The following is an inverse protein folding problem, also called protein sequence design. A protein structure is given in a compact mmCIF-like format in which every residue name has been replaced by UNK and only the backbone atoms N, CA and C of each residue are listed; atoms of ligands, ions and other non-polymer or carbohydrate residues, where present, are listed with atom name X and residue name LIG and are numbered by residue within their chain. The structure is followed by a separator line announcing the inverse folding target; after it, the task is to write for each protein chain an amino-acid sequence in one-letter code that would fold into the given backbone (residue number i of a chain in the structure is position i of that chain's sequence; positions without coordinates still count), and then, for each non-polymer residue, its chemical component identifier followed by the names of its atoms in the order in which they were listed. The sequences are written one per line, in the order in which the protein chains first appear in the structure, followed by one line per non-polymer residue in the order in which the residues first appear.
data_IF_744556426204
#
_entry.id   IF_744556426204
#
_cell.length_a   1.000
_cell.length_b   1.000
_cell.length_c   1.000
_cell.angle_alpha   90.00
_cell.angle_beta   90.00
_cell.angle_gamma   90.00
#
_symmetry.space_group_name_H-M   'P 1'
#
loop_
_entity.id
_entity.type
_entity.pdbx_description
1 polymer ?
#
# COMPACT_ATOMS: atom_id res chain seq x y z
N UNK A 1 19.19 6.51 20.79
CA UNK A 1 18.76 4.78 20.90
C UNK A 1 18.73 4.59 19.74
N UNK A 2 19.44 3.36 19.73
CA UNK A 2 19.43 2.55 17.59
C UNK A 2 18.53 1.94 17.55
N UNK A 3 18.12 2.52 16.31
CA UNK A 3 17.04 1.11 15.36
C UNK A 3 17.56 1.07 14.66
N UNK A 4 18.27 -0.89 14.76
CA UNK A 4 18.89 -1.17 14.16
C UNK A 4 17.32 -2.00 13.00
N UNK A 5 17.30 -1.39 11.90
CA UNK A 5 16.29 -2.26 10.91
C UNK A 5 16.81 -3.41 10.60
N UNK A 6 15.94 -4.83 10.56
CA UNK A 6 16.06 -5.61 10.41
C UNK A 6 16.35 -6.24 8.70
N UNK A 7 17.49 -6.32 8.38
CA UNK A 7 17.31 -6.80 7.42
C UNK A 7 16.59 -8.45 7.06
N UNK A 8 15.43 -8.86 7.11
CA UNK A 8 14.65 -9.83 7.18
C UNK A 8 13.59 -9.64 5.94
N UNK A 9 13.48 -9.42 4.84
CA UNK A 9 12.25 -9.83 4.58
C UNK A 9 12.74 -10.44 2.68
N UNK A 10 13.18 -11.49 2.62
CA UNK A 10 13.51 -12.53 1.82
C UNK A 10 12.75 -13.70 1.94
N UNK A 11 11.83 -13.85 2.47
CA UNK A 11 10.37 -14.69 2.90
C UNK A 11 10.15 -15.30 1.42
N UNK A 12 10.70 -16.75 0.68
CA UNK A 12 9.93 -17.40 -0.55
C UNK A 12 8.73 -17.54 -0.24
N UNK A 13 8.12 -17.15 -1.41
CA UNK A 13 6.06 -17.50 -0.98
C UNK A 13 6.24 -19.10 -1.51
N UNK A 14 7.03 -20.18 -1.18
CA UNK A 14 6.97 -21.44 -1.32
C UNK A 14 6.37 -21.87 -0.09
N UNK A 15 6.02 -21.08 0.66
CA UNK A 15 5.31 -21.78 2.27
C UNK A 15 4.30 -21.96 2.79
N UNK A 16 3.62 -20.77 2.38
CA UNK A 16 2.17 -20.33 2.87
C UNK A 16 1.11 -20.41 1.11
N UNK A 17 0.67 -21.79 1.01
CA UNK A 17 -0.18 -21.84 -0.26
C UNK A 17 -1.70 -20.83 -0.21
N UNK A 18 -1.74 -20.70 1.02
CA UNK A 18 -3.50 -19.74 1.24
C UNK A 18 -3.03 -17.88 1.44
N UNK A 19 -1.81 -17.66 1.12
CA UNK A 19 -1.18 -16.27 1.65
C UNK A 19 -1.07 -15.85 0.27
N UNK A 20 -2.28 -14.64 0.11
CA UNK A 20 -1.70 -13.42 -1.30
C UNK A 20 -0.68 -12.38 -0.79
N UNK A 21 0.04 -12.27 -1.41
CA UNK A 21 0.84 -10.84 -1.69
C UNK A 21 -0.04 -10.26 -2.25
N UNK A 22 0.37 -8.96 -1.15
CA UNK A 22 -0.50 -7.58 -1.47
C UNK A 22 0.90 -6.61 -1.94
N UNK A 23 0.27 -6.36 -2.93
CA UNK A 23 2.00 -4.88 -3.31
C UNK A 23 1.85 -3.69 -2.53
N UNK A 24 2.61 -3.26 -2.04
CA UNK A 24 2.88 -2.05 -1.15
C UNK A 24 1.89 -0.75 -1.67
N UNK A 25 2.43 -0.53 -2.79
CA UNK A 25 1.75 0.98 -3.24
C UNK A 25 -0.22 0.21 -3.11
N UNK A 26 -0.84 -0.53 -2.95
CA UNK A 26 -2.30 -0.93 -3.09
C UNK A 26 -2.75 -0.13 -1.62
N UNK A 27 -1.72 -0.37 -0.80
CA UNK A 27 -2.06 -0.57 1.15
C UNK A 27 -1.98 1.07 1.07
N UNK A 28 -0.78 1.90 0.17
CA UNK A 28 -0.68 3.12 0.35
C UNK A 28 -1.94 3.72 -0.74
N UNK A 29 -2.16 3.34 -1.59
CA UNK A 29 -3.82 4.02 -2.23
C UNK A 29 -4.69 4.16 -0.75
N UNK A 30 -4.95 2.72 -0.85
CA UNK A 30 -6.08 2.72 0.71
C UNK A 30 -6.12 3.37 1.55
N UNK A 31 -4.53 4.03 2.13
CA UNK A 31 -4.52 4.56 3.49
C UNK A 31 -5.01 5.86 2.82
N UNK A 32 -4.14 6.52 1.60
CA UNK A 32 -4.59 7.98 1.02
C UNK A 32 -6.14 8.18 0.74
N UNK A 33 -6.97 7.63 0.30
CA UNK A 33 -8.18 7.58 0.01
C UNK A 33 -9.46 7.89 1.66
N UNK A 34 -8.86 6.91 2.44
CA UNK A 34 -8.97 7.56 3.50
C UNK A 34 -8.89 8.59 4.49
N UNK A 35 -7.33 9.01 4.09
CA UNK A 35 -7.38 10.08 4.64
C UNK A 35 -7.65 11.32 4.07
N UNK A 36 -8.06 11.38 2.51
CA UNK A 36 -8.68 12.40 1.94
C UNK A 36 -10.16 12.16 2.16
N UNK A 37 -10.99 11.22 2.77
CA UNK A 37 -12.27 11.84 2.95
C UNK A 37 -12.12 12.12 4.33
N UNK A 38 -11.21 11.88 5.17
CA UNK A 38 -11.03 12.46 6.91
C UNK A 38 -10.91 14.00 6.90
N UNK A 39 -10.19 14.31 5.62
CA UNK A 39 -9.68 15.53 5.42
C UNK A 39 -10.61 16.79 5.09
N UNK A 40 -11.14 16.37 3.49
CA UNK A 40 -11.81 16.75 3.23
C UNK A 40 -13.64 16.59 3.17
N UNK A 41 -14.22 15.81 3.93
CA UNK A 41 -15.34 15.45 3.95
C UNK A 41 -15.55 14.72 2.64
N UNK A 42 -14.85 14.69 1.92
CA UNK A 42 -15.29 14.10 0.21
C UNK A 42 -14.68 12.75 -0.44
N UNK A 43 -16.02 11.67 -0.60
CA UNK A 43 -14.95 10.17 -1.38
C UNK A 43 -13.91 10.49 -2.75
N UNK A 44 -13.24 9.74 -2.07
CA UNK A 44 -11.36 10.12 -3.24
C UNK A 44 -12.02 9.28 -4.22
N UNK A 45 -12.29 9.90 -5.81
CA UNK A 45 -12.02 9.13 -6.91
C UNK A 45 -10.78 8.19 -7.12
N UNK A 46 -11.02 6.81 -6.35
CA UNK A 46 -10.13 5.98 -6.25
C UNK A 46 -9.92 5.97 -7.84
N UNK A 47 -9.94 5.34 -8.84
CA UNK A 47 -9.87 5.07 -10.03
C UNK A 47 -9.36 5.88 -10.65
N UNK A 48 -9.35 7.34 -10.58
CA UNK A 48 -8.58 8.17 -11.20
C UNK A 48 -7.11 8.39 -10.89
N UNK A 49 -7.14 8.95 -9.31
CA UNK A 49 -6.20 8.42 -8.63
C UNK A 49 -4.99 7.08 -8.70
N UNK A 50 -5.78 6.06 -8.27
CA UNK A 50 -4.40 4.72 -8.57
C UNK A 50 -3.99 4.79 -10.22
N UNK A 51 -5.10 5.41 -11.22
CA UNK A 51 -4.25 5.47 -12.41
C UNK A 51 -3.20 6.32 -12.74
N UNK A 52 -2.88 7.27 -11.94
CA UNK A 52 -2.07 8.36 -12.13
C UNK A 52 -1.02 8.55 -11.24
N UNK A 53 -1.15 7.53 -9.90
CA UNK A 53 0.08 6.72 -9.01
C UNK A 53 0.39 5.76 -10.04
N UNK A 54 0.01 4.91 -10.01
CA UNK A 54 0.70 4.11 -11.42
C UNK A 54 1.04 4.33 -12.88
N UNK A 55 0.77 5.08 -13.10
CA UNK A 55 1.52 5.59 -14.23
C UNK A 55 2.78 6.53 -13.88
N UNK A 56 3.46 6.81 -12.79
CA UNK A 56 4.38 7.19 -12.23
C UNK A 56 5.16 6.68 -11.67
N UNK A 57 4.70 5.70 -11.18
CA UNK A 57 5.62 4.41 -10.43
C UNK A 57 5.69 3.40 -10.93
#
# INVERSE_FOLDING_TARGET
RNFRLLSSAHLSASDRPNWSRVPGIEVLLEQGYVQFELWTGRKCPKEQVSTRVLERY
#
